data_IF_743067093294
#
_entry.id   IF_743067093294
#
_cell.length_a   1.000
_cell.length_b   1.000
_cell.length_c   1.000
_cell.angle_alpha   90.00
_cell.angle_beta   90.00
_cell.angle_gamma   90.00
#
_symmetry.space_group_name_H-M   'P 1'
#
loop_
_entity.id
_entity.type
_entity.pdbx_description
1 polymer ?
#
# COMPACT_ATOMS: atom_id res chain seq x y z
N UNK A 1 -6.79 -10.42 -4.17
CA UNK A 1 -5.97 -9.78 -3.02
C UNK A 1 -5.36 -11.53 -2.43
N UNK A 2 -4.38 -10.98 -2.28
CA UNK A 2 -3.85 -12.05 -1.15
C UNK A 2 -3.81 -11.40 0.47
N UNK A 3 -2.43 -10.56 0.00
CA UNK A 3 -2.13 -9.55 1.49
C UNK A 3 -2.87 -8.54 1.22
N UNK A 4 -3.15 -7.05 2.59
CA UNK A 4 -2.80 -6.49 2.52
C UNK A 4 -1.72 -5.31 3.71
N UNK A 5 -0.79 -4.52 3.28
CA UNK A 5 -0.11 -3.74 3.93
C UNK A 5 -0.43 -2.19 3.95
N UNK A 6 -0.55 -1.91 5.64
CA UNK A 6 -1.22 -1.03 6.64
C UNK A 6 0.21 0.17 6.67
N UNK A 7 0.69 1.24 5.52
CA UNK A 7 1.73 1.55 5.84
C UNK A 7 1.39 3.68 6.90
N UNK A 8 2.05 4.10 7.47
CA UNK A 8 2.21 5.21 8.28
C UNK A 8 2.37 6.34 7.54
N UNK A 9 3.38 5.90 6.57
CA UNK A 9 4.17 7.38 5.54
C UNK A 9 4.12 6.38 4.19
N UNK A 10 4.16 7.85 3.70
CA UNK A 10 4.39 7.91 2.13
C UNK A 10 5.51 6.91 1.27
N UNK A 11 6.63 6.85 2.09
CA UNK A 11 7.94 6.96 1.56
C UNK A 11 8.23 5.32 1.63
N UNK A 12 7.24 4.65 3.12
CA UNK A 12 7.39 3.13 3.33
C UNK A 12 6.36 2.55 2.68
N UNK A 13 5.37 3.14 2.40
CA UNK A 13 3.96 2.51 1.62
C UNK A 13 4.63 2.43 0.10
N UNK A 14 5.31 3.16 -0.61
CA UNK A 14 5.31 2.95 -1.89
C UNK A 14 6.97 2.20 -2.32
N UNK A 15 8.21 2.47 -0.92
CA UNK A 15 9.15 1.20 -0.60
C UNK A 15 8.57 -0.51 -0.90
N UNK A 16 7.93 -0.29 0.14
CA UNK A 16 7.14 -1.74 0.25
C UNK A 16 6.37 -1.95 -1.13
N UNK A 17 5.42 -1.26 -1.85
CA UNK A 17 4.97 -1.58 -3.12
C UNK A 17 5.95 -2.08 -3.92
N UNK A 18 7.12 -1.70 -4.06
CA UNK A 18 7.82 -1.18 -5.26
C UNK A 18 8.97 -2.62 -5.02
N UNK A 19 9.27 -3.41 -3.84
CA UNK A 19 9.70 -3.84 -3.69
C UNK A 19 8.81 -5.85 -3.97
N UNK A 20 7.53 -5.83 -3.83
CA UNK A 20 6.65 -6.65 -3.65
C UNK A 20 6.41 -6.54 -4.84
N UNK A 21 6.15 -5.59 -6.00
CA UNK A 21 6.21 -6.03 -7.52
C UNK A 21 7.17 -6.48 -7.86
N UNK A 22 8.90 -6.38 -7.13
CA UNK A 22 9.91 -6.81 -7.97
C UNK A 22 10.04 -8.09 -7.46
N UNK A 23 9.30 -8.56 -6.63
CA UNK A 23 8.65 -10.02 -6.54
C UNK A 23 7.71 -10.84 -6.77
N UNK A 24 7.27 -10.32 -8.16
CA UNK A 24 6.35 -10.62 -9.16
C UNK A 24 4.97 -10.59 -8.83
N UNK A 25 4.59 -10.02 -7.07
CA UNK A 25 3.21 -9.89 -7.00
C UNK A 25 2.67 -8.08 -7.61
N UNK A 26 1.32 -8.69 -8.36
CA UNK A 26 0.67 -7.48 -8.87
C UNK A 26 0.38 -6.75 -7.61
N UNK A 27 0.78 -5.38 -7.07
CA UNK A 27 1.08 -4.68 -6.00
C UNK A 27 0.22 -3.28 -6.62
N UNK A 28 -0.51 -2.98 -5.56
CA UNK A 28 -1.51 -1.76 -6.11
C UNK A 28 -1.21 -0.64 -4.16
N UNK A 29 -0.65 0.59 -4.22
CA UNK A 29 -0.24 1.51 -3.54
C UNK A 29 -1.76 2.41 -3.27
N UNK A 30 -2.60 2.12 -2.51
CA UNK A 30 -3.78 3.62 -2.05
C UNK A 30 -2.59 5.08 -1.31
N UNK A 31 -2.63 5.89 -2.18
CA UNK A 31 -2.27 7.17 -1.42
C UNK A 31 -3.82 7.45 -0.92
N UNK A 32 -4.77 7.48 -1.28
CA UNK A 32 -6.12 8.26 -0.69
C UNK A 32 -7.29 6.85 -0.53
N UNK A 33 -8.47 7.21 0.57
CA UNK A 33 -9.34 6.23 0.91
C UNK A 33 -10.24 6.34 -0.46
N UNK A 34 -10.69 7.15 -1.20
CA UNK A 34 -11.49 6.89 -2.25
C UNK A 34 -10.86 6.39 -3.51
N UNK A 35 -9.49 6.08 -3.39
CA UNK A 35 -9.04 4.86 -4.97
C UNK A 35 -9.68 3.27 -4.37
N UNK A 36 -10.53 3.20 -5.54
CA UNK A 36 -10.88 1.85 -5.59
C UNK A 36 -9.50 0.75 -6.06
N UNK A 37 -9.21 -0.31 -5.33
CA UNK A 37 -8.27 -1.03 -5.55
C UNK A 37 -9.36 -2.39 -6.71
N UNK A 38 -7.94 -2.55 -7.88
CA UNK A 38 -8.42 -4.02 -8.78
C UNK A 38 -8.81 -4.64 -7.46
N UNK A 39 -9.46 -5.49 -8.14
CA UNK A 39 -9.62 -6.99 -8.13
C UNK A 39 -8.88 -7.76 -8.07
N UNK A 40 -7.84 -7.77 -9.14
CA UNK A 40 -6.83 -8.27 -9.66
C UNK A 40 -5.51 -8.47 -8.65
N UNK A 41 -5.29 -7.48 -8.03
CA UNK A 41 -4.48 -6.92 -6.70
C UNK A 41 -3.76 -8.50 -6.15
N UNK A 42 -2.69 -8.48 -6.05
CA UNK A 42 -2.21 -9.78 -4.89
C UNK A 42 -1.73 -9.03 -3.41
N UNK A 43 -1.38 -8.06 -3.53
CA UNK A 43 -0.80 -6.78 -2.26
C UNK A 43 -1.77 -5.39 -2.67
N UNK A 44 -2.47 -5.81 -1.51
CA UNK A 44 -2.81 -3.62 -1.43
C UNK A 44 -1.54 -3.37 -0.20
N UNK A 45 -1.09 -2.31 -0.76
CA UNK A 45 -0.63 -1.32 -0.18
C UNK A 45 -2.03 -0.29 0.47
N UNK A 46 -1.59 0.66 1.57
CA UNK A 46 -2.73 1.79 2.38
C UNK A 46 -2.01 2.16 2.99
N UNK A 47 -1.54 3.65 2.29
CA UNK A 47 -1.11 4.86 3.13
C UNK A 47 -1.99 5.66 4.09
N UNK A 48 -1.73 5.75 4.68
CA UNK A 48 -2.15 6.19 6.41
C UNK A 48 -1.70 7.55 6.29
N UNK A 49 -0.80 8.31 6.04
CA UNK A 49 -0.55 9.57 6.74
C UNK A 49 -0.79 9.46 7.92
N UNK A 50 -0.34 8.89 9.09
CA UNK A 50 -0.91 8.64 10.10
C UNK A 50 0.50 8.89 10.90
N UNK A 51 2.03 8.98 10.78
CA UNK A 51 3.03 8.95 11.26
C UNK A 51 3.02 10.03 12.73
N UNK A 52 2.86 11.32 12.01
CA UNK A 52 2.93 12.48 13.06
C UNK A 52 1.62 12.55 13.28
N UNK A 53 0.69 11.79 13.81
CA UNK A 53 -0.62 12.14 14.06
C UNK A 53 -1.15 11.68 16.04
N UNK A 54 -1.00 12.27 16.75
CA UNK A 54 -1.55 11.66 17.88
C UNK A 54 -1.90 10.01 18.19
N UNK A 55 -1.47 9.28 18.94
CA UNK A 55 -1.53 7.82 19.19
C UNK A 55 -2.86 8.31 20.22
#
# INVERSE_FOLDING_TARGET
MKMIVIADDFTGSNDTGVQLAKKGARTEVMLTPDQKPSRRADVLVINTESRAMPA
#
